data_IF_702013726941
#
_entry.id   IF_702013726941
#
_cell.length_a   1.000
_cell.length_b   1.000
_cell.length_c   1.000
_cell.angle_alpha   90.00
_cell.angle_beta   90.00
_cell.angle_gamma   90.00
#
_symmetry.space_group_name_H-M   'P 1'
#
loop_
_entity.id
_entity.type
_entity.pdbx_description
1 polymer ?
#
# COMPACT_ATOMS: atom_id res chain seq x y z
N UNK A 1 -51.13 -21.55 -7.81
CA UNK A 1 -49.79 -20.98 -6.59
C UNK A 1 -48.69 -20.87 -7.14
N UNK A 2 -48.77 -19.51 -7.80
CA UNK A 2 -47.27 -19.18 -8.68
C UNK A 2 -47.06 -17.35 -8.09
N UNK A 3 -47.27 -17.14 -7.17
CA UNK A 3 -47.04 -15.73 -6.75
C UNK A 3 -47.03 -15.46 -5.19
N UNK A 4 -45.25 -16.23 -5.35
CA UNK A 4 -45.11 -15.81 -3.66
C UNK A 4 -43.18 -15.92 -3.30
N UNK A 5 -42.82 -15.22 -4.46
CA UNK A 5 -41.33 -15.89 -4.64
C UNK A 5 -40.72 -14.39 -4.46
N UNK A 6 -40.95 -13.86 -4.93
CA UNK A 6 -40.24 -12.06 -5.12
C UNK A 6 -40.21 -11.22 -4.11
N UNK A 7 -40.77 -11.17 -2.74
CA UNK A 7 -40.66 -10.85 -1.75
C UNK A 7 -39.48 -11.09 -0.49
N UNK A 8 -38.97 -11.67 -0.94
CA UNK A 8 -38.20 -12.32 0.21
C UNK A 8 -36.47 -12.01 -0.39
N UNK A 9 -36.10 -11.60 -1.05
CA UNK A 9 -34.46 -10.77 -2.11
C UNK A 9 -35.03 -9.56 -1.82
N UNK A 10 -35.75 -9.04 -1.85
CA UNK A 10 -35.53 -7.20 -1.64
C UNK A 10 -35.14 -7.18 0.03
N UNK A 11 -35.60 -8.11 0.98
CA UNK A 11 -35.29 -7.28 2.96
C UNK A 11 -34.25 -7.65 2.34
N UNK A 12 -33.21 -8.57 1.83
CA UNK A 12 -31.63 -8.78 2.53
C UNK A 12 -30.93 -7.86 1.89
N UNK A 13 -31.61 -7.22 0.52
CA UNK A 13 -30.12 -5.93 -0.11
C UNK A 13 -30.37 -4.64 1.64
N UNK A 14 -31.42 -4.64 1.72
CA UNK A 14 -31.49 -3.58 3.06
C UNK A 14 -30.83 -3.76 4.58
N UNK A 15 -30.74 -4.90 4.72
CA UNK A 15 -29.56 -5.12 5.75
C UNK A 15 -28.40 -5.36 5.89
N UNK A 16 -27.74 -5.52 4.42
CA UNK A 16 -26.37 -5.19 4.57
C UNK A 16 -26.22 -3.48 3.95
N UNK A 17 -26.83 -2.76 4.10
CA UNK A 17 -26.79 -1.04 4.07
C UNK A 17 -26.30 -0.51 5.16
N UNK A 18 -26.88 -1.21 6.69
CA UNK A 18 -26.61 -0.79 7.94
C UNK A 18 -25.42 -1.39 9.11
N UNK A 19 -24.88 -2.38 8.16
CA UNK A 19 -23.98 -2.66 8.58
C UNK A 19 -22.73 -2.57 7.95
N UNK A 20 -22.12 -1.67 6.93
CA UNK A 20 -21.33 -0.93 6.49
C UNK A 20 -21.19 0.60 7.71
N UNK A 21 -20.28 -0.09 8.48
CA UNK A 21 -19.58 1.39 9.28
C UNK A 21 -19.29 1.90 8.20
N UNK A 22 -19.04 3.50 8.27
CA UNK A 22 -18.86 4.25 7.53
C UNK A 22 -17.17 3.85 7.57
N UNK A 23 -17.30 3.57 6.48
CA UNK A 23 -15.73 3.17 5.70
C UNK A 23 -14.91 4.81 5.63
N UNK A 24 -14.11 5.45 6.92
CA UNK A 24 -13.47 6.44 6.95
C UNK A 24 -12.63 6.75 5.41
N UNK A 25 -13.99 7.84 5.50
CA UNK A 25 -13.51 8.11 3.81
C UNK A 25 -12.35 8.47 3.93
N UNK A 26 -10.98 7.86 3.22
CA UNK A 26 -9.84 8.55 2.47
C UNK A 26 -9.87 9.76 3.26
N UNK A 27 -8.98 10.71 3.78
CA UNK A 27 -8.15 11.88 3.93
C UNK A 27 -9.56 12.88 4.30
N UNK A 28 -10.84 11.97 5.41
CA UNK A 28 -11.63 12.86 6.73
C UNK A 28 -12.09 13.89 5.23
N UNK A 29 -13.03 13.56 4.44
CA UNK A 29 -13.70 14.26 3.75
C UNK A 29 -13.08 16.06 3.33
N UNK A 30 -12.01 15.85 3.24
CA UNK A 30 -11.29 17.09 2.91
C UNK A 30 -10.24 17.87 4.12
N UNK A 31 -10.37 17.15 5.10
CA UNK A 31 -10.01 17.81 6.20
C UNK A 31 -8.44 17.19 6.55
N UNK A 32 -8.02 16.72 5.75
CA UNK A 32 -6.76 15.34 6.06
C UNK A 32 -5.64 16.62 4.22
N UNK A 33 -4.62 16.41 4.75
CA UNK A 33 -2.91 15.99 4.14
C UNK A 33 -3.26 15.22 3.77
N UNK A 34 -3.15 14.72 2.35
CA UNK A 34 -3.36 13.26 1.84
C UNK A 34 -2.02 13.08 0.95
N UNK A 35 -1.48 12.30 1.31
CA UNK A 35 -0.48 11.70 -0.13
C UNK A 35 -0.97 10.32 -0.02
N UNK A 36 -1.06 10.25 -1.65
CA UNK A 36 -1.31 8.94 -2.40
C UNK A 36 -0.03 8.58 -3.10
N UNK A 37 0.05 6.99 -2.67
CA UNK A 37 1.35 6.61 -3.03
C UNK A 37 1.08 5.05 -3.76
N UNK A 38 1.20 5.15 -5.56
CA UNK A 38 1.55 3.89 -6.33
C UNK A 38 2.97 3.10 -5.70
N UNK A 39 3.13 1.66 -5.95
CA UNK A 39 4.10 1.10 -6.02
C UNK A 39 3.79 0.02 -6.74
N UNK A 40 5.05 0.17 -7.82
CA UNK A 40 5.53 -1.65 -8.24
C UNK A 40 6.50 -1.62 -8.40
N UNK A 41 7.10 -2.84 -7.85
CA UNK A 41 8.10 -3.34 -8.73
C UNK A 41 8.14 -4.81 -9.42
N UNK A 42 9.16 -5.24 -10.08
CA UNK A 42 9.30 -6.62 -10.85
C UNK A 42 10.72 -7.20 -11.05
N UNK A 43 11.06 -7.80 -10.80
CA UNK A 43 12.55 -8.88 -11.35
C UNK A 43 12.60 -9.79 -11.80
N UNK A 44 12.48 -10.38 -12.92
CA UNK A 44 12.72 -11.84 -13.62
C UNK A 44 13.62 -12.06 -14.17
N UNK A 45 14.69 -11.38 -14.08
CA UNK A 45 15.79 -11.72 -14.94
C UNK A 45 16.60 -12.25 -13.52
N UNK A 46 16.98 -13.42 -14.21
CA UNK A 46 17.71 -14.53 -12.62
C UNK A 46 19.21 -14.24 -12.72
N UNK A 47 20.01 -13.60 -13.96
CA UNK A 47 21.04 -13.30 -14.12
C UNK A 47 21.56 -11.81 -13.25
N UNK A 48 20.30 -10.95 -13.03
CA UNK A 48 20.35 -10.05 -12.28
C UNK A 48 20.26 -10.12 -10.83
N UNK A 49 18.75 -10.55 -10.84
CA UNK A 49 18.06 -10.66 -9.29
C UNK A 49 18.42 -11.83 -8.48
N UNK A 50 19.19 -12.81 -8.99
CA UNK A 50 19.31 -14.39 -8.93
C UNK A 50 18.25 -14.99 -8.72
N UNK A 51 18.43 -16.65 -8.51
CA UNK A 51 17.27 -17.04 -8.81
C UNK A 51 16.44 -17.46 -7.51
N UNK A 52 16.81 -16.29 -6.36
CA UNK A 52 15.96 -16.58 -5.30
C UNK A 52 15.48 -15.13 -5.20
N UNK A 53 15.87 -14.35 -5.59
CA UNK A 53 15.23 -12.86 -5.46
C UNK A 53 14.17 -12.40 -6.91
N UNK A 54 13.51 -13.62 -7.58
CA UNK A 54 12.61 -13.31 -8.81
C UNK A 54 11.37 -12.89 -7.90
N UNK A 55 10.48 -11.88 -8.86
CA UNK A 55 9.25 -12.23 -8.59
C UNK A 55 8.84 -10.90 -8.62
N UNK A 56 8.09 -9.83 -7.49
CA UNK A 56 7.65 -8.37 -7.81
C UNK A 56 6.69 -8.14 -6.55
N UNK A 57 6.20 -6.76 -6.74
CA UNK A 57 4.82 -6.49 -5.74
C UNK A 57 4.60 -5.37 -6.03
N UNK A 58 2.93 -5.25 -5.98
CA UNK A 58 2.41 -4.07 -6.07
C UNK A 58 1.64 -3.93 -5.10
N UNK A 59 1.25 -2.26 -5.25
CA UNK A 59 0.10 -2.04 -4.31
C UNK A 59 -0.38 -0.15 -4.17
N UNK A 60 -0.59 0.00 -3.31
CA UNK A 60 -0.95 1.42 -3.14
C UNK A 60 -0.92 1.40 -1.48
N UNK A 61 -0.30 2.92 -1.06
CA UNK A 61 -0.58 3.61 0.00
C UNK A 61 -1.02 4.84 0.53
N UNK A 62 -1.73 5.32 1.58
CA UNK A 62 -2.23 6.58 1.89
C UNK A 62 -1.48 6.93 2.83
N UNK A 63 -0.72 8.30 3.42
CA UNK A 63 -0.86 9.06 4.28
C UNK A 63 -1.25 10.08 5.02
N UNK A 64 -2.16 10.31 5.58
CA UNK A 64 -2.91 10.93 6.47
C UNK A 64 -2.18 12.28 7.22
N UNK A 65 -2.18 13.32 7.23
CA UNK A 65 -1.38 14.16 8.19
C UNK A 65 -2.89 15.21 8.56
N UNK A 66 -3.94 15.25 9.93
CA UNK A 66 -4.57 16.15 9.87
C UNK A 66 -4.28 17.39 10.68
N UNK A 67 -3.95 18.71 10.21
CA UNK A 67 -3.36 19.72 10.25
C UNK A 67 -4.07 20.83 11.66
N UNK A 68 -5.16 19.84 11.64
CA UNK A 68 -5.80 20.72 13.48
C UNK A 68 -5.20 20.21 14.47
N UNK A 69 -5.02 18.50 14.21
CA UNK A 69 -4.31 17.96 15.78
C UNK A 69 -2.76 17.50 15.53
N UNK A 70 -2.26 17.61 14.42
CA UNK A 70 -0.69 16.98 14.17
C UNK A 70 -0.93 15.50 14.11
N UNK A 71 -1.44 14.89 13.91
CA UNK A 71 -1.75 13.22 13.83
C UNK A 71 -1.38 12.77 12.50
N UNK A 72 -0.89 11.65 12.06
CA UNK A 72 -0.54 11.18 11.53
C UNK A 72 -0.52 9.88 11.24
N UNK A 73 -1.37 9.32 9.99
CA UNK A 73 -1.99 8.03 10.14
C UNK A 73 -2.34 7.58 8.82
N UNK A 74 -2.41 6.15 8.30
CA UNK A 74 -2.13 5.81 7.09
C UNK A 74 -2.63 4.49 7.01
N UNK A 75 -3.10 4.14 6.04
CA UNK A 75 -2.98 2.70 5.81
C UNK A 75 -2.37 2.19 3.53
N UNK A 76 -2.17 0.64 3.84
CA UNK A 76 -1.37 0.57 2.19
C UNK A 76 -2.02 -1.33 2.33
N UNK A 77 -2.34 -1.43 1.32
CA UNK A 77 -2.34 -2.62 0.57
C UNK A 77 -1.25 -2.60 -0.58
N UNK A 78 -0.45 -4.00 -0.60
CA UNK A 78 0.78 -4.41 -1.01
C UNK A 78 0.31 -6.26 -1.37
N UNK A 79 0.32 -6.22 -2.68
CA UNK A 79 0.37 -7.83 -3.38
C UNK A 79 1.97 -8.39 -3.69
N UNK A 80 2.58 -9.10 -3.29
CA UNK A 80 3.71 -9.43 -4.06
C UNK A 80 3.48 -11.02 -4.36
N UNK A 81 4.05 -11.36 -5.58
CA UNK A 81 4.84 -12.63 -6.10
C UNK A 81 6.20 -12.62 -5.62
N UNK A 82 7.07 -13.99 -5.11
CA UNK A 82 8.11 -14.49 -5.04
C UNK A 82 8.58 -15.88 -5.79
N UNK A 83 9.58 -15.74 -6.56
CA UNK A 83 9.84 -17.30 -7.28
C UNK A 83 10.98 -17.51 -7.15
N UNK A 84 11.07 -18.24 -6.21
CA UNK A 84 12.05 -19.30 -5.38
C UNK A 84 12.30 -20.02 -4.34
N UNK A 85 12.70 -19.90 -3.44
CA UNK A 85 12.61 -20.84 -2.05
C UNK A 85 11.04 -20.74 -0.99
N UNK A 86 11.03 -19.27 -1.21
CA UNK A 86 9.58 -18.12 -0.64
C UNK A 86 9.05 -18.16 -2.49
N UNK A 87 8.16 -18.81 -2.33
CA UNK A 87 7.17 -19.54 -4.16
C UNK A 87 6.03 -18.85 -3.49
N UNK A 88 5.15 -17.99 -4.42
CA UNK A 88 3.90 -17.84 -4.43
C UNK A 88 3.47 -16.44 -4.09
N UNK A 89 2.02 -16.35 -4.08
CA UNK A 89 1.53 -15.11 -4.15
C UNK A 89 1.19 -14.50 -2.16
N UNK A 90 1.41 -13.38 -1.83
CA UNK A 90 1.37 -12.71 -0.43
C UNK A 90 0.21 -11.41 -0.71
N UNK A 91 -0.09 -11.06 0.56
CA UNK A 91 -0.86 -10.15 0.05
C UNK A 91 -0.25 -9.38 1.61
N UNK A 92 -0.14 -7.87 1.98
CA UNK A 92 -0.14 -7.33 3.18
C UNK A 92 -0.93 -6.20 3.09
N UNK A 93 -2.14 -6.37 4.45
CA UNK A 93 -2.35 -5.19 4.46
C UNK A 93 -1.97 -4.19 6.00
N UNK A 94 -1.50 -2.79 5.61
CA UNK A 94 -0.73 -2.11 6.38
C UNK A 94 -1.72 -1.31 7.16
N UNK A 95 -1.35 -0.95 8.90
CA UNK A 95 -2.12 0.14 9.16
C UNK A 95 -0.95 0.85 9.80
N UNK A 96 -0.81 1.98 9.01
CA UNK A 96 0.08 3.13 9.51
C UNK A 96 -0.23 3.70 10.75
N UNK A 97 0.19 3.58 12.02
CA UNK A 97 -0.18 4.16 13.15
C UNK A 97 0.23 5.92 13.87
N UNK A 98 1.85 6.01 12.67
CA UNK A 98 2.52 6.89 12.90
C UNK A 98 3.00 7.16 11.52
N UNK A 99 3.67 8.33 10.71
CA UNK A 99 4.39 8.14 9.66
C UNK A 99 4.87 9.89 10.09
N UNK A 100 6.25 9.88 9.72
CA UNK A 100 7.60 11.30 9.35
C UNK A 100 8.15 11.25 8.29
N UNK A 101 8.73 12.13 8.00
CA UNK A 101 9.99 12.75 7.19
C UNK A 101 11.12 12.81 7.40
N UNK A 102 12.04 12.12 6.86
CA UNK A 102 13.49 12.28 7.25
C UNK A 102 14.66 11.61 6.51
N UNK A 103 15.70 12.11 6.43
CA UNK A 103 16.65 11.81 5.60
C UNK A 103 16.83 10.28 5.45
N UNK A 104 16.16 9.28 4.31
CA UNK A 104 16.60 7.68 4.08
C UNK A 104 17.11 7.42 2.72
N UNK A 105 16.64 6.24 2.28
CA UNK A 105 17.00 5.56 1.14
C UNK A 105 16.71 5.52 -0.52
N UNK A 106 15.59 6.55 -0.50
CA UNK A 106 14.82 6.67 -1.87
C UNK A 106 15.08 8.25 -2.14
N UNK A 107 15.99 9.03 -1.98
CA UNK A 107 16.44 10.51 -2.16
C UNK A 107 16.59 11.44 -1.10
N UNK A 108 16.65 12.71 -1.12
CA UNK A 108 17.35 13.81 0.14
C UNK A 108 15.93 13.02 1.35
N UNK A 109 14.78 12.58 0.95
CA UNK A 109 13.93 12.86 2.04
C UNK A 109 12.80 11.53 1.69
N UNK A 110 12.87 10.42 2.58
CA UNK A 110 11.55 9.70 2.28
C UNK A 110 10.56 9.55 3.34
N UNK A 111 9.48 8.47 3.69
CA UNK A 111 8.54 8.21 4.73
C UNK A 111 9.29 7.57 5.71
N UNK A 112 9.10 7.79 6.69
CA UNK A 112 9.15 6.57 7.99
C UNK A 112 7.68 6.35 8.57
N UNK A 113 7.63 4.94 8.70
CA UNK A 113 6.37 4.24 9.40
C UNK A 113 6.47 3.94 10.39
N UNK A 114 6.00 4.15 11.68
CA UNK A 114 5.41 2.65 12.60
C UNK A 114 3.88 2.03 12.01
N UNK A 115 3.89 0.95 11.94
CA UNK A 115 2.99 0.46 11.35
C UNK A 115 2.73 -1.11 12.03
N UNK A 116 1.95 -1.75 11.20
CA UNK A 116 1.20 -2.84 11.42
C UNK A 116 0.71 -3.42 10.59
N UNK A 117 1.36 -4.76 9.75
CA UNK A 117 1.48 -5.31 8.90
C UNK A 117 1.13 -7.02 9.08
N UNK A 118 -0.32 -7.00 8.46
CA UNK A 118 -1.18 -7.98 8.16
C UNK A 118 -1.16 -8.80 7.10
N UNK A 119 0.13 -9.53 6.94
CA UNK A 119 0.30 -10.92 5.93
C UNK A 119 -0.03 -11.84 5.99
N UNK A 120 -0.99 -12.01 4.50
CA UNK A 120 -1.95 -13.27 4.18
C UNK A 120 -0.73 -14.27 3.12
N UNK A 121 -0.39 -15.33 3.63
CA UNK A 121 0.12 -16.21 2.10
C UNK A 121 0.10 -17.66 2.49
N UNK A 122 -0.63 -18.27 1.47
CA UNK A 122 -1.10 -19.71 1.07
C UNK A 122 -1.79 -20.17 2.40
N UNK A 123 -2.96 -19.56 2.76
CA UNK A 123 -3.95 -19.40 3.94
C UNK A 123 -3.55 -19.47 5.28
N UNK A 124 -2.44 -19.04 5.64
CA UNK A 124 -1.40 -19.00 7.02
C UNK A 124 -1.45 -17.08 7.01
N UNK A 125 -2.29 -16.65 7.77
CA UNK A 125 -2.03 -15.04 8.47
C UNK A 125 -0.82 -14.57 9.57
N UNK A 126 -0.13 -13.69 8.89
CA UNK A 126 1.12 -13.17 10.41
C UNK A 126 1.04 -11.91 10.43
N UNK A 127 0.83 -11.35 11.73
CA UNK A 127 0.66 -9.96 12.14
C UNK A 127 2.22 -9.22 12.73
N UNK A 128 2.35 -8.45 11.87
CA UNK A 128 3.92 -7.78 12.42
C UNK A 128 3.79 -6.48 12.80
N UNK A 129 4.07 -5.83 14.07
CA UNK A 129 4.48 -4.78 14.63
C UNK A 129 5.95 -4.07 13.84
N UNK A 130 6.06 -2.82 13.34
CA UNK A 130 7.32 -2.67 12.47
C UNK A 130 7.17 -1.15 13.26
N UNK A 131 8.48 -0.46 13.65
CA UNK A 131 8.23 0.36 14.16
C UNK A 131 9.97 1.48 13.59
N UNK A 132 9.65 2.35 12.92
CA UNK A 132 10.88 3.26 12.35
C UNK A 132 11.76 2.85 11.17
N UNK A 133 10.57 2.56 10.77
CA UNK A 133 10.67 1.64 8.96
C UNK A 133 11.25 3.14 7.93
N UNK A 134 12.36 2.79 6.99
CA UNK A 134 12.06 3.64 5.89
C UNK A 134 11.25 3.03 4.74
N UNK A 135 10.05 3.29 4.54
CA UNK A 135 9.55 2.56 3.42
C UNK A 135 10.12 2.66 2.01
N UNK A 136 11.00 3.74 1.89
CA UNK A 136 11.95 3.69 0.69
C UNK A 136 10.95 5.06 -0.24
N UNK A 137 9.78 5.49 -0.07
CA UNK A 137 9.45 6.10 -1.01
C UNK A 137 9.65 8.00 -0.74
N UNK A 138 10.03 8.75 -1.59
CA UNK A 138 10.28 9.71 -2.00
C UNK A 138 9.34 11.06 -1.48
N UNK A 139 9.81 11.41 0.22
CA UNK A 139 8.68 12.24 0.40
C UNK A 139 7.99 13.47 -0.63
N UNK A 140 8.85 14.03 -1.54
CA UNK A 140 8.09 14.45 -3.00
C UNK A 140 7.18 13.79 -3.65
N UNK A 141 6.31 14.62 -3.64
CA UNK A 141 5.17 14.42 -4.79
C UNK A 141 5.93 14.22 -6.47
N UNK A 142 5.51 13.56 -7.43
CA UNK A 142 6.54 12.99 -8.66
C UNK A 142 6.11 11.64 -8.63
N UNK A 143 6.65 10.74 -10.20
CA UNK A 143 6.90 9.78 -10.84
C UNK A 143 8.53 9.43 -10.64
N UNK A 144 8.76 8.23 -10.51
CA UNK A 144 10.17 7.61 -10.24
C UNK A 144 10.02 6.52 -10.88
N UNK A 145 10.90 6.80 -11.88
CA UNK A 145 11.57 5.25 -12.38
C UNK A 145 12.47 4.91 -11.87
N UNK A 146 12.73 3.37 -11.67
CA UNK A 146 13.83 2.13 -11.42
C UNK A 146 14.97 3.41 -11.25
N UNK A 147 15.48 4.13 -12.40
CA UNK A 147 16.97 4.56 -12.29
C UNK A 147 17.15 5.48 -11.74
N UNK A 148 15.82 6.72 -11.38
CA UNK A 148 15.75 7.31 -10.13
C UNK A 148 15.91 6.72 -8.80
N UNK A 149 15.04 5.83 -8.70
CA UNK A 149 14.82 5.26 -7.30
C UNK A 149 16.09 4.28 -6.87
N UNK A 150 16.91 3.59 -8.27
CA UNK A 150 18.12 2.69 -7.67
C UNK A 150 19.55 3.64 -8.24
N UNK A 151 18.98 4.70 -9.33
CA UNK A 151 20.47 5.13 -9.83
C UNK A 151 21.10 4.10 -10.67
N UNK A 152 20.72 3.21 -11.93
CA UNK A 152 21.23 2.54 -12.53
C UNK A 152 20.37 2.23 -13.78
N UNK A 153 20.48 1.98 -14.77
CA UNK A 153 19.62 1.44 -15.79
C UNK A 153 18.80 0.53 -15.78
N UNK A 154 18.21 -0.09 -15.42
CA UNK A 154 17.63 -1.17 -15.33
C UNK A 154 17.63 -2.25 -16.46
N UNK A 155 17.99 -3.55 -16.41
CA UNK A 155 18.32 -4.72 -17.64
C UNK A 155 16.95 -4.56 -17.73
N UNK A 156 16.79 -5.52 -18.91
CA UNK A 156 15.16 -6.25 -19.36
C UNK A 156 15.12 -6.83 -18.21
N UNK A 157 13.68 -7.08 -17.95
CA UNK A 157 12.58 -8.00 -16.70
C UNK A 157 13.07 -7.15 -15.63
N UNK A 158 13.69 -6.10 -15.32
CA UNK A 158 14.07 -5.35 -14.03
C UNK A 158 12.84 -3.51 -14.31
N UNK A 159 11.82 -3.45 -12.94
CA UNK A 159 11.34 -2.47 -13.20
C UNK A 159 11.19 -2.05 -11.82
N UNK A 160 10.89 -0.88 -10.92
CA UNK A 160 10.32 -0.01 -10.02
C UNK A 160 9.78 0.97 -10.51
N UNK A 161 8.58 1.37 -10.16
CA UNK A 161 7.99 2.64 -10.08
C UNK A 161 7.42 3.07 -8.93
N UNK A 162 7.55 4.27 -8.49
CA UNK A 162 6.68 4.89 -7.39
C UNK A 162 5.96 6.20 -7.92
N UNK A 163 5.26 6.58 -7.45
CA UNK A 163 4.35 7.14 -8.06
C UNK A 163 3.58 7.86 -6.24
N UNK A 164 3.75 9.41 -6.49
CA UNK A 164 3.43 10.06 -4.99
C UNK A 164 2.67 11.17 -5.70
N UNK A 165 1.47 11.59 -5.10
CA UNK A 165 0.55 12.55 -5.19
C UNK A 165 0.43 12.98 -3.87
N UNK A 166 0.36 14.47 -3.84
CA UNK A 166 0.11 15.32 -2.79
C UNK A 166 -1.82 15.95 -2.53
N UNK A 167 -2.54 15.88 -2.11
CA UNK A 167 -3.43 16.56 -1.82
C UNK A 167 -3.53 17.29 -0.64
N UNK A 168 -3.48 18.78 -0.45
CA UNK A 168 -3.79 19.29 0.64
C UNK A 168 -5.38 19.47 1.47
N UNK A 169 -5.28 19.71 2.80
CA UNK A 169 -6.34 19.65 3.46
C UNK A 169 -7.42 21.45 2.86
N UNK A 170 -8.46 21.16 2.33
CA UNK A 170 -9.33 22.32 2.05
C UNK A 170 -10.71 22.82 2.99
#
# INVERSE_FOLDING_TARGET
MKTLIAAAAVLAIAAAVLGAGSASAYGGDGKMDVYQIGISFNCNNPAFCGSENLGGFWGWGELDHNPATGVNTGDAELTGCSHGTFNGAAHTSVEVTRWWIAPGSAGPYTFYTDEIDTTTSRGHTDVTTIIGDDIGVPAVPGHYSTSEIFGFTPPPGVSAQIQVAFKPAH
#
